data_IF_963406080329
#
_entry.id   IF_963406080329
#
_cell.length_a   1.000
_cell.length_b   1.000
_cell.length_c   1.000
_cell.angle_alpha   90.00
_cell.angle_beta   90.00
_cell.angle_gamma   90.00
#
_symmetry.space_group_name_H-M   'P 1'
#
loop_
_entity.id
_entity.type
_entity.pdbx_description
1 polymer ?
#
# COMPACT_ATOMS: atom_id res chain seq x y z
N UNK A 1 9.92 3.85 7.48
CA UNK A 1 9.62 4.89 6.63
C UNK A 1 8.51 5.81 7.59
N UNK A 2 8.87 6.81 8.35
CA UNK A 2 7.78 8.01 9.35
C UNK A 2 6.09 7.31 8.82
N UNK A 3 5.91 8.11 7.41
CA UNK A 3 4.37 8.14 7.02
C UNK A 3 3.78 7.01 7.07
N UNK A 4 4.23 5.88 7.04
CA UNK A 4 3.08 4.44 6.81
C UNK A 4 3.01 3.98 9.07
N UNK A 5 3.95 4.60 9.67
CA UNK A 5 3.76 5.07 11.12
C UNK A 5 2.77 6.05 11.52
N UNK A 6 2.74 6.91 10.92
CA UNK A 6 1.89 8.05 11.33
C UNK A 6 0.62 7.55 10.91
N UNK A 7 0.32 7.11 9.68
CA UNK A 7 -0.95 6.80 8.63
C UNK A 7 -1.21 5.33 10.07
N UNK A 8 -0.73 5.17 10.56
CA UNK A 8 -1.28 3.26 11.28
C UNK A 8 -1.71 4.17 12.58
N UNK A 9 -1.13 4.99 13.48
CA UNK A 9 -1.07 5.68 14.56
C UNK A 9 -2.57 6.84 14.02
N UNK A 10 -2.65 7.45 12.86
CA UNK A 10 -3.97 8.33 12.84
C UNK A 10 -5.29 7.41 12.46
N UNK A 11 -4.91 6.35 11.80
CA UNK A 11 -5.86 5.46 11.96
C UNK A 11 -6.18 4.78 13.54
N UNK A 12 -5.72 4.30 14.16
CA UNK A 12 -5.89 3.82 15.33
C UNK A 12 -6.28 4.68 16.27
N UNK A 13 -6.26 5.85 16.18
CA UNK A 13 -7.00 7.46 16.98
C UNK A 13 -7.87 7.63 16.82
N UNK A 14 -8.31 7.06 15.17
CA UNK A 14 -9.49 7.78 14.10
C UNK A 14 -10.61 6.66 15.14
N UNK A 15 -10.27 5.55 15.12
CA UNK A 15 -11.15 3.90 15.32
C UNK A 15 -11.54 3.91 16.80
N UNK A 16 -10.47 4.66 17.18
CA UNK A 16 -10.66 4.54 19.28
C UNK A 16 -11.47 5.78 19.58
N UNK A 17 -11.16 7.05 18.89
CA UNK A 17 -12.46 8.14 18.94
C UNK A 17 -14.16 7.74 18.70
N UNK A 18 -14.04 6.91 17.68
CA UNK A 18 -15.65 6.65 17.88
C UNK A 18 -16.05 5.44 18.40
N UNK A 19 -15.15 4.76 18.99
CA UNK A 19 -15.49 3.45 20.28
C UNK A 19 -15.83 4.69 21.46
N UNK A 20 -15.14 5.44 21.83
CA UNK A 20 -15.19 6.33 23.06
C UNK A 20 -16.34 7.36 22.75
N UNK A 21 -17.00 7.20 21.20
CA UNK A 21 -18.46 8.31 21.10
C UNK A 21 -19.61 7.17 21.23
N UNK A 22 -19.36 6.32 22.07
CA UNK A 22 -20.73 5.24 22.17
C UNK A 22 -21.46 4.50 20.89
N UNK A 23 -20.35 4.61 19.70
CA UNK A 23 -20.33 3.70 18.33
C UNK A 23 -19.79 2.92 18.33
N UNK A 24 -20.03 1.42 19.65
CA UNK A 24 -18.99 0.71 19.09
C UNK A 24 -18.66 -0.57 18.16
N UNK A 25 -17.83 0.40 17.23
CA UNK A 25 -17.37 -0.90 16.52
C UNK A 25 -16.91 -2.20 16.70
N UNK A 26 -17.15 -3.12 16.22
CA UNK A 26 -17.12 -4.29 16.45
C UNK A 26 -15.68 -4.73 16.78
N UNK A 27 -15.01 -3.95 16.53
CA UNK A 27 -13.30 -4.42 16.11
C UNK A 27 -12.30 -3.45 16.80
N UNK A 28 -11.47 -3.99 17.65
CA UNK A 28 -10.51 -3.15 18.53
C UNK A 28 -9.91 -2.13 17.17
N UNK A 29 -9.31 -1.18 18.17
CA UNK A 29 -9.06 0.02 16.99
C UNK A 29 -7.29 -0.09 16.16
N UNK A 30 -6.59 -1.18 17.04
CA UNK A 30 -5.13 -1.91 16.73
C UNK A 30 -5.54 -2.78 15.31
N UNK A 31 -6.44 -3.58 15.18
CA UNK A 31 -6.76 -4.29 14.68
C UNK A 31 -7.19 -3.83 12.94
N UNK A 32 -8.08 -2.56 13.42
CA UNK A 32 -8.85 -1.84 11.95
C UNK A 32 -7.62 -0.89 11.58
N UNK A 33 -6.56 -0.35 12.11
CA UNK A 33 -5.50 0.33 11.61
C UNK A 33 -4.42 -0.73 10.99
N UNK A 34 -4.32 -1.59 11.35
CA UNK A 34 -3.74 -2.85 11.07
C UNK A 34 -3.86 -3.55 9.85
N UNK A 35 -5.26 -3.78 9.32
CA UNK A 35 -5.94 -4.12 7.79
C UNK A 35 -5.71 -2.81 7.17
N UNK A 36 -5.89 -1.74 7.74
CA UNK A 36 -5.93 -0.68 6.54
C UNK A 36 -4.18 -0.19 6.08
N UNK A 37 -3.43 -0.59 6.79
CA UNK A 37 -1.91 -0.42 6.57
C UNK A 37 -1.71 -1.37 6.00
N UNK A 38 -1.83 -2.52 6.00
CA UNK A 38 -1.35 -3.98 5.29
C UNK A 38 -2.24 -3.76 3.73
N UNK A 39 -3.31 -3.29 3.70
CA UNK A 39 -3.94 -3.49 2.55
C UNK A 39 -3.29 -2.43 1.55
N UNK A 40 -2.94 -1.37 2.01
CA UNK A 40 -2.23 -0.05 1.50
C UNK A 40 -1.08 -0.34 1.19
N UNK A 41 -0.16 -1.28 1.98
CA UNK A 41 1.51 -1.81 1.52
C UNK A 41 1.04 -2.63 0.29
N UNK A 42 -0.29 -3.94 0.22
CA UNK A 42 -0.35 -4.57 -0.88
C UNK A 42 -0.37 -4.09 -2.02
N UNK A 43 -1.67 -2.44 -1.56
CA UNK A 43 -2.16 -2.05 -2.99
C UNK A 43 -0.54 -1.14 -3.88
N UNK A 44 0.46 -0.59 -2.97
CA UNK A 44 1.23 -0.31 -3.30
C UNK A 44 2.47 -1.14 -4.10
N UNK A 45 2.59 -2.42 -3.46
CA UNK A 45 3.80 -3.80 -3.37
C UNK A 45 3.25 -4.40 -4.77
N UNK A 46 2.36 -5.14 -5.12
CA UNK A 46 1.63 -5.47 -5.99
C UNK A 46 1.94 -4.99 -7.38
N UNK A 47 1.42 -3.84 -7.51
CA UNK A 47 1.58 -2.91 -8.88
C UNK A 47 3.15 -2.33 -8.83
N UNK A 48 3.79 -2.34 -7.96
CA UNK A 48 5.38 -2.03 -8.01
C UNK A 48 6.23 -3.78 -8.60
N UNK A 49 5.59 -4.82 -7.90
CA UNK A 49 6.33 -6.12 -8.33
C UNK A 49 5.93 -6.07 -9.88
N UNK A 50 4.28 -6.06 -10.53
CA UNK A 50 4.20 -6.26 -12.13
C UNK A 50 4.76 -5.27 -12.54
N UNK A 51 5.00 -4.30 -12.34
CA UNK A 51 6.16 -2.98 -13.11
C UNK A 51 7.65 -3.72 -13.28
N UNK A 52 8.32 -4.36 -11.94
CA UNK A 52 9.51 -4.19 -11.55
C UNK A 52 9.42 -5.80 -13.22
N UNK A 53 8.58 -6.64 -12.95
CA UNK A 53 8.42 -8.00 -13.66
C UNK A 53 8.30 -7.36 -15.10
N UNK A 54 7.95 -6.03 -15.64
CA UNK A 54 8.45 -5.66 -16.87
C UNK A 54 9.80 -5.39 -17.17
N UNK A 55 9.93 -4.53 -16.30
CA UNK A 55 11.61 -4.13 -16.50
C UNK A 55 12.72 -4.77 -16.64
N UNK A 56 12.77 -6.00 -15.74
CA UNK A 56 13.64 -7.21 -16.17
C UNK A 56 13.25 -8.34 -17.66
N UNK A 57 12.04 -7.87 -17.80
CA UNK A 57 11.67 -8.58 -19.08
C UNK A 57 12.37 -8.02 -20.41
N UNK A 58 12.42 -6.44 -20.13
CA UNK A 58 13.24 -5.45 -21.19
C UNK A 58 14.53 -5.27 -21.23
N UNK A 59 14.70 -5.37 -19.99
CA UNK A 59 16.38 -5.30 -19.77
C UNK A 59 17.24 -6.79 -20.27
N UNK A 60 16.40 -7.86 -20.33
CA UNK A 60 16.82 -9.13 -20.81
C UNK A 60 17.43 -9.85 -19.84
N UNK A 61 17.84 -9.39 -18.84
CA UNK A 61 18.31 -10.16 -17.65
C UNK A 61 18.09 -11.42 -17.38
N UNK A 62 16.20 -11.76 -17.58
CA UNK A 62 15.91 -12.81 -17.04
C UNK A 62 14.92 -13.55 -18.19
N UNK A 63 14.69 -14.92 -18.71
CA UNK A 63 13.71 -14.91 -19.79
C UNK A 63 13.02 -15.07 -19.63
N UNK A 64 11.82 -14.88 -20.21
CA UNK A 64 10.57 -14.48 -19.99
C UNK A 64 9.61 -15.53 -19.62
N UNK A 65 10.06 -16.80 -19.85
CA UNK A 65 9.63 -18.10 -19.10
C UNK A 65 9.96 -17.95 -17.97
N UNK A 66 11.07 -18.10 -17.29
CA UNK A 66 11.82 -17.35 -16.23
C UNK A 66 10.48 -16.26 -15.15
N UNK A 67 10.71 -15.84 -15.45
CA UNK A 67 9.77 -14.55 -14.62
C UNK A 67 8.29 -15.12 -14.91
N UNK A 68 7.49 -15.58 -16.27
CA UNK A 68 6.73 -16.02 -15.67
C UNK A 68 6.11 -17.45 -14.88
N UNK A 69 6.91 -17.98 -15.23
CA UNK A 69 7.01 -19.01 -14.00
C UNK A 69 6.72 -18.79 -12.39
N UNK A 70 7.42 -17.24 -12.06
CA UNK A 70 7.37 -17.20 -10.70
C UNK A 70 6.19 -16.40 -10.65
N UNK A 71 5.89 -15.15 -11.50
CA UNK A 71 4.78 -14.43 -11.21
C UNK A 71 3.61 -15.04 -11.77
N UNK A 72 3.40 -16.15 -12.52
CA UNK A 72 2.04 -17.02 -12.52
C UNK A 72 1.89 -18.06 -11.18
N UNK A 73 2.23 -18.09 -10.40
CA UNK A 73 2.20 -19.02 -9.21
C UNK A 73 1.74 -18.39 -7.95
N UNK A 74 0.25 -18.90 -7.70
CA UNK A 74 -0.38 -17.89 -6.49
C UNK A 74 0.45 -18.45 -5.41
N UNK A 75 1.23 -19.27 -5.06
CA UNK A 75 1.70 -19.34 -4.05
C UNK A 75 2.89 -18.15 -3.72
N UNK A 76 3.26 -17.25 -4.47
CA UNK A 76 4.14 -16.32 -4.83
C UNK A 76 3.92 -15.51 -4.56
N UNK A 77 2.35 -14.39 -4.93
CA UNK A 77 1.54 -13.60 -4.45
C UNK A 77 1.17 -14.02 -2.97
N UNK A 78 0.88 -15.52 -2.23
CA UNK A 78 0.64 -15.49 -1.08
C UNK A 78 1.90 -15.60 -0.40
N UNK A 79 3.02 -15.27 -0.49
CA UNK A 79 3.70 -15.01 0.22
C UNK A 79 4.41 -13.57 0.18
N UNK A 80 4.11 -12.90 -0.90
CA UNK A 80 3.92 -11.91 -0.63
C UNK A 80 3.65 -10.71 -0.01
N UNK A 81 1.78 -11.79 0.52
CA UNK A 81 1.02 -11.05 0.97
C UNK A 81 1.47 -11.10 2.57
N UNK A 82 1.66 -12.52 3.20
CA UNK A 82 2.02 -13.05 4.21
C UNK A 82 3.41 -12.06 5.16
N UNK A 83 4.05 -11.90 3.92
CA UNK A 83 5.39 -11.47 3.95
C UNK A 83 5.33 -9.74 4.31
N UNK A 84 3.84 -9.06 3.88
CA UNK A 84 3.73 -7.85 4.37
C UNK A 84 2.96 -7.85 5.70
N UNK A 85 1.67 -8.28 5.76
CA UNK A 85 1.46 -8.65 7.30
C UNK A 85 2.31 -9.43 8.55
N UNK A 86 3.03 -9.74 8.25
CA UNK A 86 4.10 -9.94 9.11
C UNK A 86 4.98 -9.11 9.46
N UNK A 87 5.08 -8.33 8.24
CA UNK A 87 6.20 -6.97 8.37
C UNK A 87 5.17 -6.21 9.12
N UNK A 88 3.78 -5.35 8.38
CA UNK A 88 3.11 -4.57 9.46
C UNK A 88 2.87 -4.87 10.46
N UNK A 89 3.22 -5.71 11.53
CA UNK A 89 2.48 -6.58 12.64
C UNK A 89 4.03 -6.40 13.70
N UNK A 90 4.81 -6.83 12.84
CA UNK A 90 6.12 -6.47 13.55
C UNK A 90 6.87 -4.65 13.95
N UNK A 91 6.55 -4.30 12.89
CA UNK A 91 6.41 -2.86 12.40
C UNK A 91 6.28 -1.54 13.36
N UNK A 92 4.59 -2.09 13.27
CA UNK A 92 3.49 -0.77 13.85
C UNK A 92 2.82 -1.53 15.15
N UNK A 93 2.13 -2.75 14.84
CA UNK A 93 1.40 -3.41 15.64
C UNK A 93 2.12 -3.93 17.37
N UNK A 94 3.17 -3.77 17.25
CA UNK A 94 3.96 -4.00 18.99
C UNK A 94 4.37 -2.62 19.55
N UNK A 95 3.68 -1.48 18.53
CA UNK A 95 4.77 -0.55 19.17
C UNK A 95 2.90 -0.15 20.46
N UNK A 96 3.55 0.55 21.37
CA UNK A 96 2.37 1.23 22.23
C UNK A 96 1.80 2.37 21.90
N UNK A 97 0.64 2.47 21.69
CA UNK A 97 0.18 3.96 21.38
C UNK A 97 0.51 4.83 21.60
N UNK A 98 1.36 4.85 23.25
CA UNK A 98 1.87 6.33 23.42
C UNK A 98 3.41 6.65 23.05
N UNK A 99 3.79 5.50 22.22
CA UNK A 99 5.19 5.90 21.96
C UNK A 99 4.64 7.03 20.41
N UNK A 100 3.75 6.35 19.89
CA UNK A 100 3.40 7.39 18.71
C UNK A 100 2.74 8.61 19.20
N UNK A 101 2.16 8.81 20.30
CA UNK A 101 1.92 10.26 20.72
C UNK A 101 2.93 10.96 21.30
N UNK A 102 3.86 10.24 21.88
CA UNK A 102 5.14 11.21 22.31
C UNK A 102 5.79 11.64 21.14
N UNK A 103 6.38 10.46 19.40
CA UNK A 103 6.89 10.97 18.54
C UNK A 103 6.32 11.78 17.45
N UNK A 104 4.94 11.84 17.44
CA UNK A 104 3.79 12.58 16.56
C UNK A 104 2.94 14.10 16.91
N UNK A 105 3.71 14.12 18.70
CA UNK A 105 2.29 15.07 19.11
C UNK A 105 3.21 16.55 18.77
N UNK A 106 4.00 16.74 18.11
CA UNK A 106 4.60 18.26 17.17
C UNK A 106 3.68 18.41 16.04
N UNK A 107 3.25 17.00 15.38
CA UNK A 107 2.17 17.78 14.26
C UNK A 107 1.41 17.85 14.32
N UNK A 108 0.35 18.47 15.57
CA UNK A 108 -1.06 18.72 15.69
C UNK A 108 -1.62 19.72 14.54
N UNK A 109 -1.07 20.29 14.00
CA UNK A 109 -1.93 21.36 12.62
C UNK A 109 -1.37 19.88 11.42
N UNK A 110 -0.55 19.41 11.27
CA UNK A 110 -0.32 18.71 10.31
C UNK A 110 -1.95 17.40 10.29
N UNK A 111 -2.08 17.01 11.88
CA UNK A 111 -3.55 16.62 12.13
C UNK A 111 -4.72 16.65 11.13
N UNK A 112 -4.98 17.86 10.88
CA UNK A 112 -5.98 18.35 9.92
C UNK A 112 -6.22 18.02 8.94
N UNK A 113 -5.08 18.35 8.28
CA UNK A 113 -4.53 18.54 6.50
C UNK A 113 -4.68 16.51 6.50
N UNK A 114 -3.64 15.91 7.39
CA UNK A 114 -3.64 14.82 6.67
C UNK A 114 -5.27 13.86 6.97
N UNK A 115 -5.93 14.51 7.76
CA UNK A 115 -7.28 13.75 7.33
C UNK A 115 -7.77 14.18 6.18
N UNK A 116 -7.63 15.01 5.79
CA UNK A 116 -8.55 14.69 4.04
C UNK A 116 -7.52 14.22 3.64
N UNK A 117 -6.06 14.51 3.31
CA UNK A 117 -5.52 13.50 2.47
C UNK A 117 -4.73 12.00 2.38
N UNK A 118 -5.39 11.69 3.90
CA UNK A 118 -5.89 10.18 3.88
C UNK A 118 -7.02 9.39 3.54
N UNK A 119 -7.91 10.29 3.25
CA UNK A 119 -9.16 9.93 3.01
C UNK A 119 -9.33 10.53 1.00
N UNK A 120 -8.76 11.13 0.89
CA UNK A 120 -8.95 11.72 -0.18
C UNK A 120 -7.94 11.45 -1.41
N UNK A 121 -6.80 12.17 -1.12
CA UNK A 121 -5.54 12.09 -1.60
C UNK A 121 -5.07 10.83 -2.02
N UNK A 122 -4.40 10.23 -0.86
CA UNK A 122 -4.41 9.37 -0.99
C UNK A 122 -5.02 8.15 -1.94
N UNK A 123 -5.94 7.43 -1.69
CA UNK A 123 -6.80 7.14 -2.87
C UNK A 123 -6.91 7.68 -4.27
N UNK A 124 -6.88 8.85 -4.29
CA UNK A 124 -6.61 9.69 -5.56
C UNK A 124 -5.23 9.39 -6.36
N UNK A 125 -4.42 9.37 -5.30
CA UNK A 125 -2.72 9.18 -5.63
C UNK A 125 -2.68 7.66 -6.29
N UNK A 126 -3.07 6.58 -5.39
CA UNK A 126 -2.95 5.44 -5.67
C UNK A 126 -3.84 4.92 -6.62
N UNK A 127 -4.88 5.78 -7.40
CA UNK A 127 -5.84 5.27 -8.08
C UNK A 127 -4.88 6.12 -9.50
N UNK A 128 -4.20 7.22 -9.30
CA UNK A 128 -3.62 8.00 -10.50
C UNK A 128 -2.34 7.41 -10.72
N UNK A 129 -1.91 6.72 -9.79
CA UNK A 129 -0.29 5.81 -9.67
C UNK A 129 -0.40 4.54 -10.56
N UNK A 130 -2.08 3.87 -10.31
CA UNK A 130 -1.85 2.91 -10.58
C UNK A 130 -2.43 2.92 -12.67
N UNK A 131 -3.48 3.67 -12.84
CA UNK A 131 -3.49 4.48 -14.02
C UNK A 131 -1.89 4.28 -14.86
N UNK A 132 -1.50 5.49 -14.29
CA UNK A 132 -0.05 5.86 -14.88
C UNK A 132 0.44 4.28 -15.27
N UNK A 133 1.16 3.56 -14.11
CA UNK A 133 1.52 2.35 -14.29
C UNK A 133 0.41 1.00 -15.38
N UNK A 134 -0.75 1.69 -15.61
CA UNK A 134 -1.72 0.70 -16.41
C UNK A 134 -1.73 1.82 -17.75
N UNK A 135 -1.49 3.00 -17.69
CA UNK A 135 -1.43 3.26 -19.19
C UNK A 135 0.66 3.07 -19.82
N UNK A 136 1.09 3.06 -18.92
CA UNK A 136 2.66 2.67 -19.18
C UNK A 136 2.86 0.94 -19.66
N UNK A 137 2.26 0.20 -18.76
CA UNK A 137 1.86 -0.93 -19.29
C UNK A 137 1.14 -1.61 -20.65
N UNK A 138 -0.01 -0.97 -20.65
CA UNK A 138 -1.03 -1.22 -21.95
C UNK A 138 -1.29 -0.16 -22.76
N UNK A 139 -0.69 1.22 -22.83
CA UNK A 139 -1.11 2.28 -23.54
C UNK A 139 -0.93 2.06 -24.71
N UNK A 140 0.01 1.24 -25.22
CA UNK A 140 0.36 0.90 -26.56
C UNK A 140 -0.89 0.17 -26.87
N UNK A 141 -1.36 -0.72 -26.49
CA UNK A 141 -2.58 -1.57 -26.90
C UNK A 141 -3.91 -0.98 -26.71
N UNK A 142 -3.73 -0.26 -25.65
CA UNK A 142 -5.29 0.94 -25.50
C UNK A 142 -5.10 1.94 -26.93
N UNK A 143 -4.10 1.73 -27.48
CA UNK A 143 -4.29 3.38 -28.44
C UNK A 143 -3.91 1.94 -30.03
N UNK A 144 -4.44 1.04 -29.86
CA UNK A 144 -4.54 0.13 -31.11
C UNK A 144 -2.93 -0.28 -31.93
N UNK A 145 -2.09 -0.37 -31.11
CA UNK A 145 -0.77 -0.61 -31.39
C UNK A 145 -0.42 -2.16 -31.13
N UNK A 146 0.09 -2.90 -31.95
CA UNK A 146 0.51 -4.13 -31.53
C UNK A 146 1.48 -4.90 -30.30
N UNK A 147 2.05 -3.70 -29.52
CA UNK A 147 3.27 -3.13 -29.05
C UNK A 147 2.49 -3.04 -27.16
N UNK A 148 2.61 -3.70 -26.19
CA UNK A 148 2.32 -3.41 -25.17
C UNK A 148 3.59 -2.58 -24.46
N UNK A 149 3.57 -1.42 -23.80
CA UNK A 149 4.44 -0.79 -23.37
C UNK A 149 5.34 -0.69 -22.59
N UNK A 150 6.41 -0.16 -21.85
CA UNK A 150 6.83 1.17 -21.61
C UNK A 150 8.15 1.10 -22.36
N UNK A 151 8.26 2.43 -23.10
CA UNK A 151 9.54 2.70 -24.12
C UNK A 151 10.09 1.75 -25.51
N UNK A 152 8.86 1.96 -26.60
CA UNK A 152 9.06 1.79 -27.56
C UNK A 152 7.40 0.87 -28.14
#
# INVERSE_FOLDING_TARGET
>A
MKIFAYIYYRMYQWYESRNYLGKKTAYSPGNMAFKYISLLQMAVVFPSLAFVKKLIAISGLLSNYYLDSIFKLPIFWIAVAVFLFIWTYLRYGRAHPDWYNEEFSQYNVLNRNVRIWMLIVLPVVILLSHLTVYILLFGGVVLGRDVEGVFY
#
